data_IF_493388493530
#
_entry.id   IF_493388493530
#
_cell.length_a   1.000
_cell.length_b   1.000
_cell.length_c   1.000
_cell.angle_alpha   90.00
_cell.angle_beta   90.00
_cell.angle_gamma   90.00
#
_symmetry.space_group_name_H-M   'P 1'
#
loop_
_entity.id
_entity.type
_entity.pdbx_description
1 polymer ?
#
# COMPACT_ATOMS: atom_id res chain seq x y z
N UNK A 1 -3.65 10.91 -20.62
CA UNK A 1 -2.61 10.04 -19.95
C UNK A 1 -2.93 10.70 -18.66
N UNK A 2 -2.45 12.29 -18.72
CA UNK A 2 -2.19 12.69 -17.08
C UNK A 2 -3.38 12.37 -16.40
N UNK A 3 -5.08 12.43 -16.97
CA UNK A 3 -6.54 11.55 -16.26
C UNK A 3 -6.48 10.38 -15.75
N UNK A 4 -5.65 9.64 -16.24
CA UNK A 4 -6.00 8.10 -16.22
C UNK A 4 -4.63 7.73 -15.27
N UNK A 5 -3.63 8.25 -15.04
CA UNK A 5 -2.44 8.08 -14.07
C UNK A 5 -3.19 9.10 -12.98
N UNK A 6 -4.18 9.95 -13.15
CA UNK A 6 -4.47 10.69 -11.68
C UNK A 6 -5.59 9.72 -11.08
N UNK A 7 -6.30 9.14 -11.98
CA UNK A 7 -7.51 7.94 -11.31
C UNK A 7 -6.63 6.52 -10.92
N UNK A 8 -5.75 5.78 -11.63
CA UNK A 8 -4.88 5.31 -10.98
C UNK A 8 -4.15 5.39 -9.34
N UNK A 9 -3.63 6.66 -9.50
CA UNK A 9 -2.97 7.34 -8.11
C UNK A 9 -4.48 7.17 -6.74
N UNK A 10 -5.25 8.08 -6.97
CA UNK A 10 -6.52 8.21 -6.44
C UNK A 10 -7.38 7.28 -5.96
N UNK A 11 -6.88 5.61 -6.84
CA UNK A 11 -7.78 4.84 -6.55
C UNK A 11 -6.56 3.88 -5.44
N UNK A 12 -5.36 4.28 -5.82
CA UNK A 12 -4.28 3.94 -4.94
C UNK A 12 -4.30 4.37 -3.33
N UNK A 13 -4.08 5.63 -3.45
CA UNK A 13 -4.33 6.19 -2.12
C UNK A 13 -5.65 5.98 -1.35
N UNK A 14 -7.07 6.06 -1.97
CA UNK A 14 -7.93 5.78 -1.28
C UNK A 14 -8.05 4.13 -0.77
N UNK A 15 -7.41 2.99 -1.12
CA UNK A 15 -7.14 2.14 -1.01
C UNK A 15 -6.46 1.79 0.17
N UNK A 16 -4.96 2.76 0.27
CA UNK A 16 -4.03 2.66 1.38
C UNK A 16 -4.41 3.45 2.41
N UNK A 17 -6.03 4.53 2.30
CA UNK A 17 -6.26 5.36 3.71
C UNK A 17 -6.76 4.13 4.08
N UNK A 18 -7.77 3.75 3.35
CA UNK A 18 -8.99 2.92 3.81
C UNK A 18 -8.05 1.65 4.66
N UNK A 19 -7.06 1.03 3.87
CA UNK A 19 -6.54 0.20 4.31
C UNK A 19 -5.51 0.62 5.53
N UNK A 20 -5.27 1.38 5.76
CA UNK A 20 -4.17 1.71 6.91
C UNK A 20 -4.92 2.50 8.17
N UNK A 21 -6.43 3.05 7.91
CA UNK A 21 -7.35 2.67 8.95
C UNK A 21 -8.11 1.51 8.95
N UNK A 22 -7.83 0.63 8.89
CA UNK A 22 -8.14 -0.54 9.25
C UNK A 22 -7.60 -1.71 9.69
N UNK A 23 -6.15 -0.88 9.72
CA UNK A 23 -4.77 -1.83 10.37
C UNK A 23 -4.69 -1.49 11.93
N UNK A 24 -5.26 0.48 11.82
CA UNK A 24 -5.72 0.60 13.41
C UNK A 24 -6.50 0.19 14.01
N UNK A 25 -7.93 0.47 13.39
CA UNK A 25 -9.46 -0.50 14.27
C UNK A 25 -9.76 -1.59 13.70
N UNK A 26 -9.81 -2.28 12.43
CA UNK A 26 -10.03 -3.14 12.27
C UNK A 26 -9.46 -4.53 13.19
N UNK A 27 -11.19 -5.04 13.56
CA UNK A 27 -10.63 -6.33 14.68
C UNK A 27 -10.41 -7.43 13.61
N UNK A 28 -10.55 -7.47 12.49
CA UNK A 28 -10.09 -8.77 11.75
C UNK A 28 -8.56 -8.84 11.38
N UNK A 29 -7.98 -7.33 10.60
CA UNK A 29 -6.48 -6.82 10.42
C UNK A 29 -5.79 -7.12 11.49
N UNK A 30 -6.44 -7.13 12.72
CA UNK A 30 -5.64 -7.14 14.11
C UNK A 30 -5.81 -8.61 14.19
N UNK A 31 -6.74 -9.84 14.15
CA UNK A 31 -6.24 -10.95 13.66
C UNK A 31 -5.44 -11.64 13.01
N UNK A 32 -5.30 -10.93 11.56
CA UNK A 32 -4.62 -11.40 10.14
C UNK A 32 -3.12 -10.70 10.54
N UNK A 33 -2.90 -9.42 11.34
CA UNK A 33 -1.14 -9.30 11.49
C UNK A 33 -0.93 -10.39 12.77
N UNK A 34 -1.33 -10.82 13.63
CA UNK A 34 -1.43 -11.75 14.47
C UNK A 34 -1.08 -13.52 13.64
N UNK A 35 -1.94 -13.17 12.85
CA UNK A 35 -1.58 -14.98 12.22
C UNK A 35 -0.69 -14.75 11.08
N UNK A 36 0.42 -13.13 10.65
CA UNK A 36 1.79 -13.15 10.21
C UNK A 36 2.72 -13.12 10.97
N UNK A 37 2.27 -12.81 12.44
CA UNK A 37 3.11 -13.11 13.35
C UNK A 37 3.94 -11.65 13.48
N UNK A 38 3.38 -10.29 13.10
CA UNK A 38 3.75 -9.12 12.98
C UNK A 38 2.52 -8.43 14.11
N UNK A 39 1.98 -9.02 14.93
CA UNK A 39 0.90 -8.12 15.87
C UNK A 39 1.50 -6.65 16.27
N UNK A 40 2.88 -6.90 16.85
CA UNK A 40 3.54 -5.75 17.05
C UNK A 40 3.32 -4.44 16.25
N UNK A 41 3.81 -4.84 15.21
CA UNK A 41 4.02 -3.68 13.68
C UNK A 41 2.90 -3.35 13.25
N UNK A 42 1.61 -4.38 13.84
CA UNK A 42 0.09 -3.81 12.99
C UNK A 42 0.11 -2.17 13.12
N UNK A 43 0.03 -1.37 14.14
CA UNK A 43 -0.02 -0.13 14.35
C UNK A 43 0.81 0.84 13.20
N UNK A 44 2.10 0.43 13.59
CA UNK A 44 3.60 1.22 12.77
C UNK A 44 3.05 1.23 10.84
N UNK A 45 2.64 -0.60 10.49
CA UNK A 45 2.12 -0.04 9.29
C UNK A 45 0.79 0.24 8.93
N UNK A 46 -0.10 0.22 9.54
CA UNK A 46 -1.14 1.53 9.51
C UNK A 46 -1.15 2.65 9.48
N UNK A 47 0.00 3.32 10.01
CA UNK A 47 0.85 4.38 10.08
C UNK A 47 1.64 4.91 8.50
N UNK A 48 2.34 3.87 8.29
CA UNK A 48 2.69 4.17 7.24
C UNK A 48 1.92 4.12 5.85
N UNK A 49 1.19 2.71 5.79
CA UNK A 49 0.32 3.31 4.65
C UNK A 49 -1.01 4.46 4.97
N UNK A 50 -1.13 5.32 6.04
CA UNK A 50 -1.94 6.39 5.99
C UNK A 50 -0.72 7.76 5.46
N UNK A 51 0.50 7.74 5.59
CA UNK A 51 1.24 8.57 5.09
C UNK A 51 1.65 8.36 3.82
N UNK A 52 1.58 7.10 3.52
CA UNK A 52 1.86 6.92 2.03
C UNK A 52 0.80 7.47 0.77
N UNK A 53 -0.43 6.92 1.61
CA UNK A 53 -1.75 7.62 0.96
C UNK A 53 -1.24 8.93 0.62
N UNK A 54 -1.67 9.84 1.85
CA UNK A 54 -1.06 11.04 1.95
C UNK A 54 -0.35 11.78 0.86
N UNK A 55 0.69 10.98 1.08
CA UNK A 55 2.00 11.38 0.11
C UNK A 55 1.67 10.76 -1.67
N UNK A 56 0.67 10.42 -1.72
CA UNK A 56 0.09 10.14 -3.31
C UNK A 56 -0.45 11.02 -3.38
N UNK A 57 -1.30 11.58 -2.47
CA UNK A 57 -2.39 12.76 -3.00
C UNK A 57 -1.45 14.31 -2.87
N UNK A 58 -0.54 14.27 -2.15
CA UNK A 58 0.35 15.19 -2.31
C UNK A 58 1.20 15.36 -3.60
N UNK A 59 1.59 14.05 -4.13
CA UNK A 59 2.19 13.87 -5.59
C UNK A 59 1.99 14.69 -6.48
N UNK A 60 0.38 14.92 -6.38
CA UNK A 60 -0.15 15.73 -7.71
C UNK A 60 0.12 17.17 -7.44
N UNK A 61 0.06 17.81 -6.35
CA UNK A 61 1.10 19.47 -6.94
C UNK A 61 2.36 19.10 -6.18
N UNK A 62 3.03 18.02 -6.07
CA UNK A 62 4.16 17.95 -5.86
C UNK A 62 4.68 16.89 -6.01
N UNK A 63 5.38 15.93 -7.42
CA UNK A 63 5.54 14.68 -7.85
C UNK A 63 6.51 14.41 -7.49
N UNK A 64 7.66 14.87 -6.60
CA UNK A 64 8.62 13.99 -5.82
C UNK A 64 8.33 12.98 -4.56
N UNK A 65 7.34 13.50 -4.04
CA UNK A 65 6.70 13.55 -2.60
C UNK A 65 5.79 11.67 -3.35
N UNK A 66 4.92 12.16 -4.35
CA UNK A 66 3.94 11.08 -4.71
C UNK A 66 5.26 10.09 -4.96
N UNK A 67 5.98 10.07 -5.82
CA UNK A 67 7.25 8.84 -6.32
C UNK A 67 7.87 8.24 -5.42
N UNK A 68 8.33 9.44 -3.78
CA UNK A 68 8.74 8.86 -3.04
C UNK A 68 7.13 7.74 -1.94
N UNK A 69 6.21 8.35 -1.97
CA UNK A 69 5.03 7.65 -1.18
C UNK A 69 5.16 6.14 -2.29
N UNK A 70 4.96 6.11 -3.37
CA UNK A 70 4.87 5.14 -4.50
C UNK A 70 5.68 4.11 -4.57
N UNK A 71 6.95 4.52 -4.37
CA UNK A 71 8.29 3.46 -3.58
C UNK A 71 8.06 2.78 -2.52
N UNK A 72 7.60 3.70 -1.66
CA UNK A 72 7.96 3.31 -0.10
C UNK A 72 6.01 2.18 -0.24
N UNK A 73 5.31 2.52 -0.56
CA UNK A 73 4.05 1.62 -0.41
C UNK A 73 4.39 0.47 -1.46
N UNK A 74 5.14 0.38 -2.36
CA UNK A 74 5.03 -0.85 -3.52
C UNK A 74 6.80 -1.99 -2.32
N UNK A 75 7.57 -1.35 -1.63
CA UNK A 75 8.48 -1.87 -0.92
C UNK A 75 7.35 -2.73 -0.19
N UNK A 76 6.58 -1.88 0.71
CA UNK A 76 6.00 -2.65 1.70
C UNK A 76 4.58 -3.49 1.07
N UNK A 77 4.14 -3.31 -0.03
CA UNK A 77 3.58 -4.78 -0.51
C UNK A 77 4.64 -5.65 -1.31
N UNK A 78 5.38 -5.37 -1.23
CA UNK A 78 6.51 -6.57 -1.65
C UNK A 78 6.85 -7.63 -0.35
N UNK A 79 6.87 -6.75 0.91
CA UNK A 79 7.27 -7.56 2.04
C UNK A 79 5.85 -8.26 2.33
N UNK A 80 4.66 -7.18 1.89
CA UNK A 80 3.52 -8.23 2.19
C UNK A 80 3.23 -9.45 1.72
N UNK A 81 3.99 -9.43 0.30
CA UNK A 81 3.96 -10.67 -1.07
C UNK A 81 4.64 -11.99 0.12
N UNK A 82 5.94 -11.14 0.20
CA UNK A 82 6.70 -12.47 0.65
C UNK A 82 6.51 -12.66 1.97
N UNK A 83 5.42 -12.18 3.40
CA UNK A 83 5.07 -12.58 4.11
C UNK A 83 3.94 -13.68 4.24
N UNK A 84 3.69 -13.32 3.29
CA UNK A 84 2.08 -13.95 2.66
C UNK A 84 2.78 -15.67 1.88
N UNK A 85 3.65 -15.24 1.52
CA UNK A 85 4.68 -16.70 0.76
C UNK A 85 5.29 -17.41 1.73
N UNK A 86 5.85 -16.54 3.05
CA UNK A 86 6.52 -17.50 4.28
C UNK A 86 5.10 -17.92 5.11
N UNK A 87 4.12 -17.58 5.28
CA UNK A 87 3.00 -18.18 5.58
C UNK A 87 2.59 -19.16 5.07
N UNK A 88 2.39 -19.48 4.30
CA UNK A 88 1.54 -20.04 2.95
C UNK A 88 0.18 -19.87 2.23
N UNK A 89 0.00 -19.05 2.43
CA UNK A 89 -1.35 -18.40 2.48
C UNK A 89 -1.33 -18.04 0.88
N UNK A 90 -3.00 -18.25 0.30
CA UNK A 90 -3.38 -19.10 -0.29
C UNK A 90 -3.12 -17.42 -1.66
N UNK A 91 -2.96 -18.14 -2.93
CA UNK A 91 -2.53 -17.44 -4.08
C UNK A 91 -3.82 -16.47 -4.07
N UNK A 92 -5.27 -16.47 -4.02
CA UNK A 92 -6.01 -15.06 -3.87
C UNK A 92 -5.66 -14.18 -2.74
N UNK A 93 -5.35 -14.93 -1.82
CA UNK A 93 -4.65 -13.65 -0.79
C UNK A 93 -3.83 -12.71 -0.89
N UNK A 94 -2.77 -13.22 -1.98
CA UNK A 94 -1.08 -12.88 -2.04
C UNK A 94 -1.95 -11.96 -3.11
N UNK A 95 -3.04 -12.43 -4.54
CA UNK A 95 -2.88 -11.35 -5.45
C UNK A 95 -3.14 -9.55 -5.45
N UNK A 96 -3.88 -9.48 -4.23
CA UNK A 96 -3.88 -7.96 -3.87
C UNK A 96 -2.99 -7.25 -4.25
N UNK A 97 -2.18 -7.77 -2.71
CA UNK A 97 -1.00 -7.11 -2.36
C UNK A 97 0.03 -7.28 -4.21
N UNK A 98 0.09 -7.91 -4.62
CA UNK A 98 0.93 -8.34 -5.72
C UNK A 98 0.87 -6.72 -6.65
N UNK A 99 -0.58 -7.09 -6.90
CA UNK A 99 -1.80 -6.13 -7.92
C UNK A 99 -1.32 -4.43 -6.97
N UNK A 100 -1.34 -4.14 -5.86
CA UNK A 100 -0.74 -2.95 -5.28
C UNK A 100 0.84 -2.70 -5.54
N UNK A 101 1.37 -3.64 -5.41
CA UNK A 101 3.11 -3.50 -5.52
C UNK A 101 3.36 -2.86 -6.93
N UNK A 102 2.29 -3.90 -8.00
CA UNK A 102 2.69 -3.32 -9.42
C UNK A 102 2.05 -1.91 -9.63
N UNK A 103 1.42 -1.64 -9.36
CA UNK A 103 0.34 -0.25 -9.56
C UNK A 103 1.22 0.76 -8.83
N UNK A 104 2.44 0.75 -7.72
CA UNK A 104 2.46 1.67 -7.24
C UNK A 104 4.06 2.11 -7.52
N UNK A 105 4.86 0.87 -7.57
CA UNK A 105 5.92 0.13 -8.67
C UNK A 105 5.66 1.45 -10.06
N UNK A 106 4.82 1.05 -10.52
CA UNK A 106 4.27 1.71 -11.90
C UNK A 106 3.95 3.40 -11.66
N UNK A 107 3.41 3.65 -10.59
CA UNK A 107 2.94 5.10 -10.22
C UNK A 107 4.58 5.79 -9.75
N UNK A 108 5.59 4.86 -9.21
CA UNK A 108 6.61 5.79 -8.83
C UNK A 108 7.44 6.28 -10.21
N UNK A 109 7.22 5.24 -11.26
CA UNK A 109 8.20 5.25 -12.43
C UNK A 109 7.60 5.93 -13.44
N UNK A 110 6.52 6.16 -14.01
CA UNK A 110 5.79 6.99 -14.87
C UNK A 110 4.19 7.87 -14.38
N UNK A 111 4.01 7.47 -13.05
CA UNK A 111 2.76 8.27 -12.89
C UNK A 111 2.95 9.91 -12.80
N UNK A 112 3.80 10.29 -12.14
CA UNK A 112 3.97 11.98 -11.72
C UNK A 112 5.02 12.58 -12.85
N UNK A 113 5.18 11.95 -14.19
CA UNK A 113 5.75 12.41 -14.99
C UNK A 113 5.21 13.63 -16.02
#
# INVERSE_FOLDING_TARGET
MVSLNIAWLVLSAISFLAYGLGCIFSAYLKQEFERYGLASQRVWVGILQLCGGVGLLAGISQPWLGRSAAAGLALMMLVAVGVRIKIKDSLMQTIPALLYMVLNAYLCWAGFS
#
